data_IF_784247248276
#
_entry.id   IF_784247248276
#
_cell.length_a   1.000
_cell.length_b   1.000
_cell.length_c   1.000
_cell.angle_alpha   90.00
_cell.angle_beta   90.00
_cell.angle_gamma   90.00
#
_symmetry.space_group_name_H-M   'P 1'
#
loop_
_entity.id
_entity.type
_entity.pdbx_description
1 polymer ?
#
# COMPACT_ATOMS: atom_id res chain seq x y z
N UNK A 1 0.41 18.78 -2.71
CA UNK A 1 0.80 18.49 -1.17
C UNK A 1 2.34 18.66 -1.09
N UNK A 2 3.09 18.98 -0.30
CA UNK A 2 3.99 18.63 0.66
C UNK A 2 4.11 17.44 0.74
N UNK A 3 4.46 16.37 1.01
CA UNK A 3 4.66 14.92 1.45
C UNK A 3 5.98 14.61 2.88
N UNK A 4 5.36 14.68 3.98
CA UNK A 4 6.72 14.55 5.22
C UNK A 4 7.72 13.50 4.83
N UNK A 5 9.16 13.49 5.04
CA UNK A 5 10.07 12.87 4.35
C UNK A 5 10.27 11.23 4.64
N UNK A 6 9.33 11.43 5.81
CA UNK A 6 9.01 10.17 6.33
C UNK A 6 8.23 9.30 5.33
N UNK A 7 6.86 9.70 5.29
CA UNK A 7 5.94 9.13 4.14
C UNK A 7 6.71 8.73 3.07
N UNK A 8 7.98 9.89 2.61
CA UNK A 8 8.62 9.46 1.32
C UNK A 8 9.59 8.15 1.32
N UNK A 9 9.92 8.16 2.64
CA UNK A 9 10.49 7.08 2.81
C UNK A 9 10.48 5.35 2.80
N UNK A 10 8.69 5.60 3.72
CA UNK A 10 8.36 4.48 3.37
C UNK A 10 7.40 4.25 1.70
N UNK A 11 7.39 4.89 1.12
CA UNK A 11 6.75 5.04 -0.27
C UNK A 11 7.74 4.28 -0.90
N UNK A 12 8.89 4.63 -0.52
CA UNK A 12 10.29 4.40 -1.65
C UNK A 12 10.93 3.24 -1.01
N UNK A 13 10.35 2.31 -0.07
CA UNK A 13 10.43 0.77 0.33
C UNK A 13 10.62 0.06 -0.70
N UNK A 14 11.93 -0.68 -1.47
CA UNK A 14 11.74 -2.27 -2.49
C UNK A 14 10.87 -2.77 -2.00
N UNK A 15 9.27 -3.26 -2.75
CA UNK A 15 8.84 -4.68 -2.83
C UNK A 15 9.58 -5.69 -2.35
N UNK A 16 8.53 -6.02 -1.84
CA UNK A 16 9.54 -8.01 -1.46
C UNK A 16 9.55 -8.74 -3.05
N UNK A 17 10.41 -9.52 -3.09
CA UNK A 17 10.83 -10.32 -4.19
C UNK A 17 10.46 -11.77 -4.28
N UNK A 18 9.83 -12.21 -3.07
CA UNK A 18 9.79 -13.72 -2.63
C UNK A 18 8.90 -13.67 -3.45
N UNK A 19 8.94 -15.56 -3.41
CA UNK A 19 7.52 -16.37 -3.99
C UNK A 19 6.36 -15.98 -3.49
N UNK A 20 6.09 -15.83 -2.30
CA UNK A 20 5.07 -15.39 -1.61
C UNK A 20 4.54 -14.20 -1.96
N UNK A 21 5.29 -13.02 -2.12
CA UNK A 21 4.43 -11.49 -2.46
C UNK A 21 4.45 -12.04 -3.95
N UNK A 22 5.16 -12.72 -4.86
CA UNK A 22 4.91 -12.90 -6.32
C UNK A 22 3.79 -13.54 -6.14
N UNK A 23 3.38 -14.89 -5.39
CA UNK A 23 2.04 -15.49 -5.89
C UNK A 23 0.73 -14.37 -5.38
N UNK A 24 0.31 -13.64 -4.35
CA UNK A 24 -0.17 -13.05 -3.58
C UNK A 24 -0.48 -11.77 -4.60
N UNK A 25 -0.11 -11.16 -5.59
CA UNK A 25 0.40 -10.06 -6.14
C UNK A 25 -0.69 -10.21 -8.00
N UNK A 26 -0.47 -11.61 -8.09
CA UNK A 26 -1.12 -11.93 -9.18
C UNK A 26 -2.10 -13.01 -8.90
N UNK A 27 -2.68 -13.68 -8.04
CA UNK A 27 -3.95 -14.12 -8.03
C UNK A 27 -4.22 -14.48 -6.31
N UNK A 28 -6.02 -14.35 -6.22
CA UNK A 28 -6.60 -14.74 -5.37
C UNK A 28 -6.30 -16.03 -4.45
N UNK A 29 -6.15 -16.72 -5.43
CA UNK A 29 -6.34 -18.55 -6.03
C UNK A 29 -5.17 -19.24 -5.11
N UNK A 30 -3.92 -18.48 -5.20
CA UNK A 30 -2.83 -19.15 -4.98
C UNK A 30 -2.42 -19.46 -3.38
N UNK A 31 -2.86 -18.54 -2.43
CA UNK A 31 -2.19 -18.56 -1.16
C UNK A 31 -3.23 -18.37 -0.43
N UNK A 32 -3.76 -18.79 0.93
CA UNK A 32 -5.47 -18.83 1.40
C UNK A 32 -4.56 -17.17 2.53
N UNK A 33 -5.38 -16.10 2.08
CA UNK A 33 -5.57 -15.06 2.46
C UNK A 33 -6.30 -14.52 3.92
N UNK A 34 -7.12 -15.61 4.30
CA UNK A 34 -8.43 -15.10 4.96
C UNK A 34 -7.34 -14.53 6.89
N UNK A 35 -6.48 -15.18 6.79
CA UNK A 35 -6.27 -14.56 8.07
C UNK A 35 -5.37 -13.02 8.03
N UNK A 36 -5.32 -12.27 6.96
CA UNK A 36 -5.08 -10.85 6.62
C UNK A 36 -5.90 -9.81 6.69
N UNK A 37 -7.28 -10.33 6.94
CA UNK A 37 -8.18 -8.93 7.02
C UNK A 37 -8.52 -8.75 8.46
N UNK A 38 -7.20 -9.14 9.48
CA UNK A 38 -7.64 -8.11 10.74
C UNK A 38 -6.71 -7.13 10.95
N UNK A 39 -5.50 -7.49 9.97
CA UNK A 39 -4.07 -6.52 9.39
C UNK A 39 -4.68 -5.41 8.86
N UNK A 40 -5.95 -5.21 8.36
CA UNK A 40 -6.21 -4.21 7.32
C UNK A 40 -6.70 -3.23 7.62
N UNK A 41 -6.85 -3.04 9.33
CA UNK A 41 -7.56 -2.21 10.25
C UNK A 41 -6.53 -1.08 10.25
N UNK A 42 -6.50 -0.22 11.00
CA UNK A 42 -5.82 1.12 10.84
C UNK A 42 -4.77 0.97 12.31
N UNK A 43 -3.41 0.93 12.78
CA UNK A 43 -2.86 0.43 13.55
C UNK A 43 -2.97 1.63 14.71
N UNK A 44 -2.55 1.71 16.13
CA UNK A 44 -1.89 0.09 16.40
C UNK A 44 -2.56 -0.81 16.83
N UNK A 45 -1.93 -1.80 16.94
CA UNK A 45 -3.01 -3.49 17.28
C UNK A 45 -2.47 -3.68 18.40
N UNK A 46 -3.67 -3.78 19.34
CA UNK A 46 -3.77 -4.45 20.90
C UNK A 46 -3.64 -6.27 20.80
N UNK A 47 -3.46 -6.78 20.01
CA UNK A 47 -3.69 -8.08 19.09
C UNK A 47 -2.21 -9.12 20.21
N UNK A 48 -2.30 -10.14 21.40
CA UNK A 48 -1.78 -11.11 22.05
C UNK A 48 -0.27 -11.25 21.32
N UNK A 49 0.84 -10.88 21.62
CA UNK A 49 1.59 -11.06 21.08
C UNK A 49 2.64 -12.58 21.62
N UNK A 50 2.33 -12.95 20.39
CA UNK A 50 3.22 -14.51 20.58
C UNK A 50 4.63 -14.58 21.16
N UNK A 51 5.26 -15.60 21.16
CA UNK A 51 6.88 -15.45 22.11
C UNK A 51 7.85 -15.39 20.46
N UNK A 52 8.69 -14.80 20.25
CA UNK A 52 9.25 -14.71 18.93
C UNK A 52 10.50 -15.10 18.65
N UNK A 53 10.03 -16.59 18.47
CA UNK A 53 10.86 -17.65 18.06
C UNK A 53 11.11 -17.68 16.77
N UNK A 54 11.92 -18.25 16.16
CA UNK A 54 12.51 -18.39 14.73
C UNK A 54 11.58 -18.28 14.10
N UNK A 55 10.57 -19.73 13.67
CA UNK A 55 9.20 -19.64 13.28
C UNK A 55 8.12 -18.66 13.11
N UNK A 56 7.73 -17.83 14.20
CA UNK A 56 7.28 -16.90 14.49
C UNK A 56 7.41 -15.86 13.42
N UNK A 57 9.47 -15.20 13.53
CA UNK A 57 9.84 -14.67 13.14
C UNK A 57 9.65 -14.14 11.55
N UNK A 58 9.53 -15.54 10.55
CA UNK A 58 9.48 -16.18 9.62
C UNK A 58 7.94 -16.31 9.31
N UNK A 59 7.05 -16.74 10.05
CA UNK A 59 5.73 -16.22 9.29
C UNK A 59 5.26 -15.13 9.45
N UNK A 60 5.51 -14.47 10.55
CA UNK A 60 5.90 -12.80 10.20
C UNK A 60 6.03 -12.06 8.83
N UNK A 61 7.07 -12.60 8.94
CA UNK A 61 7.82 -11.42 7.47
C UNK A 61 7.17 -12.56 5.85
N UNK A 62 6.44 -13.60 6.35
CA UNK A 62 5.65 -14.21 5.29
C UNK A 62 3.94 -13.45 5.01
N UNK A 63 3.69 -12.97 6.49
CA UNK A 63 2.72 -12.53 6.22
C UNK A 63 3.05 -11.25 5.75
N UNK A 64 3.67 -10.30 6.12
CA UNK A 64 4.26 -9.46 5.18
C UNK A 64 4.47 -9.34 3.88
N UNK A 65 4.84 -10.16 3.26
CA UNK A 65 5.04 -10.19 2.15
C UNK A 65 3.79 -10.57 1.27
N UNK A 66 3.18 -11.48 1.83
CA UNK A 66 1.74 -11.61 1.25
C UNK A 66 0.67 -10.51 0.87
N UNK A 67 0.79 -9.79 2.18
CA UNK A 67 -0.06 -8.52 2.01
C UNK A 67 0.57 -7.57 1.35
N UNK A 68 1.46 -7.47 1.31
CA UNK A 68 1.96 -6.17 0.34
C UNK A 68 1.80 -6.98 -1.25
N UNK A 69 1.74 -7.93 -1.33
CA UNK A 69 1.01 -8.20 -2.47
C UNK A 69 -0.15 -8.47 -2.82
N UNK A 70 -1.02 -8.50 -2.13
CA UNK A 70 -2.05 -8.63 -1.73
C UNK A 70 -2.55 -7.18 -2.24
N UNK A 71 -1.93 -6.60 -1.50
CA UNK A 71 -2.08 -5.05 -1.74
C UNK A 71 -1.73 -4.74 -3.58
N UNK A 72 -0.78 -5.01 -3.61
CA UNK A 72 -0.33 -4.33 -4.54
C UNK A 72 -1.29 -4.92 -6.19
N UNK A 73 -1.55 -6.20 -5.98
CA UNK A 73 -2.65 -6.19 -6.94
C UNK A 73 -4.12 -5.51 -6.92
N UNK A 74 -4.39 -5.25 -5.81
CA UNK A 74 -5.96 -4.12 -4.94
C UNK A 74 -5.64 -3.52 -5.61
N UNK A 75 -4.53 -2.24 -5.70
CA UNK A 75 -4.06 -0.87 -6.19
C UNK A 75 -4.17 -0.94 -7.69
N UNK A 76 -3.50 -1.94 -8.22
CA UNK A 76 -3.82 -2.46 -9.88
C UNK A 76 -4.90 -2.76 -10.18
N UNK A 77 -6.06 -3.29 -9.50
CA UNK A 77 -7.55 -3.53 -9.96
C UNK A 77 -8.36 -2.29 -9.54
N UNK A 78 -8.24 -1.40 -8.62
CA UNK A 78 -8.73 -0.11 -8.41
C UNK A 78 -7.87 0.74 -9.85
N UNK A 79 -7.02 1.01 -10.22
CA UNK A 79 -6.19 1.91 -11.24
C UNK A 79 -6.99 1.07 -12.41
N UNK A 80 -7.05 -0.16 -12.67
CA UNK A 80 -7.49 -0.29 -14.04
C UNK A 80 -8.75 0.07 -14.25
N UNK A 81 -9.81 -0.26 -13.03
CA UNK A 81 -10.89 0.12 -13.16
C UNK A 81 -11.17 1.88 -13.76
N UNK A 82 -10.45 2.90 -12.90
CA UNK A 82 -10.20 3.97 -13.24
C UNK A 82 -9.44 4.38 -14.47
N UNK A 83 -8.72 3.45 -15.16
CA UNK A 83 -8.50 4.02 -16.67
C UNK A 83 -8.97 3.78 -17.73
N UNK A 84 -10.21 2.48 -17.29
CA UNK A 84 -11.36 2.01 -17.75
C UNK A 84 -12.36 3.41 -17.79
N UNK A 85 -12.77 3.89 -16.50
CA UNK A 85 -13.51 5.20 -16.51
C UNK A 85 -12.91 6.19 -16.76
N UNK A 86 -11.80 6.23 -17.22
CA UNK A 86 -11.32 7.84 -17.74
C UNK A 86 -11.96 8.65 -18.39
N UNK A 87 -12.56 9.36 -18.26
CA UNK A 87 -13.55 10.07 -19.62
C UNK A 87 -13.24 11.69 -19.21
N UNK A 88 -13.25 12.09 -18.03
CA UNK A 88 -13.00 13.74 -17.74
C UNK A 88 -12.03 13.47 -16.15
N UNK A 89 -10.58 13.88 -16.89
CA UNK A 89 -9.54 14.17 -15.29
C UNK A 89 -9.92 15.12 -14.71
N UNK A 90 -10.72 16.00 -14.43
CA UNK A 90 -11.03 17.06 -13.16
C UNK A 90 -11.99 16.18 -12.45
N UNK A 91 -13.21 15.45 -12.81
CA UNK A 91 -13.57 14.63 -11.34
C UNK A 91 -12.70 13.64 -10.84
N UNK A 92 -11.81 12.86 -11.78
CA UNK A 92 -10.78 12.08 -11.09
C UNK A 92 -9.99 12.79 -10.09
N UNK A 93 -9.56 14.24 -10.55
CA UNK A 93 -8.88 14.58 -10.27
C UNK A 93 -9.61 15.80 -8.78
N UNK A 94 -10.63 15.67 -8.88
CA UNK A 94 -11.39 16.39 -7.49
C UNK A 94 -11.58 15.07 -6.17
N UNK A 95 -11.88 13.87 -6.85
CA UNK A 95 -11.83 12.55 -6.01
C UNK A 95 -10.41 12.22 -5.40
N UNK A 96 -9.67 12.52 -5.93
CA UNK A 96 -8.07 11.98 -5.48
C UNK A 96 -7.77 12.86 -4.49
N UNK A 97 -8.48 14.57 -4.52
CA UNK A 97 -7.52 15.75 -4.04
C UNK A 97 -8.58 15.77 -2.77
N UNK A 98 -9.47 15.31 -2.76
CA UNK A 98 -10.78 14.95 -1.49
C UNK A 98 -9.97 14.18 -0.68
N UNK A 99 -9.88 13.41 -0.84
CA UNK A 99 -9.61 11.98 0.14
C UNK A 99 -7.72 11.85 0.62
N UNK A 100 -7.00 12.23 -0.67
CA UNK A 100 -5.64 12.55 -0.13
C UNK A 100 -5.07 13.28 1.16
N UNK A 101 -5.93 14.55 1.65
CA UNK A 101 -5.66 15.36 2.68
C UNK A 101 -6.11 14.81 3.98
N UNK A 102 -7.17 13.54 3.98
CA UNK A 102 -7.73 13.02 5.03
C UNK A 102 -6.57 12.08 5.23
N UNK A 103 -6.13 11.49 4.29
CA UNK A 103 -4.86 9.75 3.87
C UNK A 103 -3.77 10.38 4.76
N UNK A 104 -3.47 11.25 4.08
CA UNK A 104 -1.77 12.22 4.43
C UNK A 104 -1.87 12.43 6.32
N UNK A 105 -3.07 12.96 6.29
CA UNK A 105 -3.37 12.97 8.21
C UNK A 105 -3.26 12.03 9.27
N UNK A 106 -4.59 11.24 8.48
CA UNK A 106 -4.23 9.82 9.30
C UNK A 106 -2.76 9.18 9.34
N UNK A 107 -2.10 8.32 8.28
CA UNK A 107 -0.96 8.38 7.78
C UNK A 107 0.17 9.05 8.91
N UNK A 108 -0.01 10.07 9.00
CA UNK A 108 0.98 10.37 9.86
C UNK A 108 0.71 10.64 11.30
N UNK A 109 -0.42 10.65 11.61
CA UNK A 109 -0.59 10.38 13.24
C UNK A 109 -0.42 9.05 13.78
N UNK A 110 -1.05 8.16 12.95
CA UNK A 110 -0.19 6.34 13.21
C UNK A 110 0.96 6.51 12.82
N UNK A 111 1.97 6.72 12.00
CA UNK A 111 3.52 7.13 12.16
C UNK A 111 4.00 7.81 13.19
N UNK A 112 3.19 8.75 13.68
CA UNK A 112 3.68 9.73 15.32
C UNK A 112 3.69 8.40 16.25
N UNK A 113 2.71 8.00 16.69
CA UNK A 113 2.28 6.90 17.53
C UNK A 113 3.13 5.78 17.73
N UNK A 114 3.96 5.27 16.62
CA UNK A 114 4.60 4.10 16.01
C UNK A 114 6.08 4.41 16.60
N UNK A 115 6.42 5.50 16.53
CA UNK A 115 7.65 5.91 17.61
C UNK A 115 8.08 5.37 18.67
N UNK A 116 9.30 4.31 18.90
CA UNK A 116 9.62 4.11 20.13
C UNK A 116 9.16 3.28 20.86
N UNK A 117 7.80 2.31 19.81
CA UNK A 117 7.49 1.03 20.43
C UNK A 117 8.41 -0.10 20.36
N UNK A 118 8.05 -1.06 21.11
CA UNK A 118 8.55 -2.30 21.05
C UNK A 118 8.60 -3.35 19.96
N UNK A 119 9.71 -4.36 19.47
CA UNK A 119 9.45 -5.31 18.60
C UNK A 119 8.47 -6.17 18.83
N UNK A 120 7.94 -6.37 17.91
CA UNK A 120 6.86 -7.67 17.92
C UNK A 120 5.60 -7.73 16.47
N UNK A 121 4.86 -8.76 16.37
CA UNK A 121 4.05 -8.80 15.46
C UNK A 121 3.21 -7.82 15.07
N UNK A 122 2.68 -7.26 15.82
CA UNK A 122 1.76 -6.15 15.70
C UNK A 122 2.46 -5.10 15.14
N UNK A 123 4.08 -4.51 15.19
CA UNK A 123 5.06 -4.00 15.15
C UNK A 123 5.14 -4.20 13.84
N UNK A 124 5.62 -5.09 13.16
CA UNK A 124 5.62 -5.45 11.72
C UNK A 124 4.62 -5.03 11.07
N UNK A 125 3.52 -5.65 11.24
CA UNK A 125 2.28 -5.53 10.80
C UNK A 125 1.67 -3.65 10.66
N UNK A 126 2.04 -3.11 11.51
CA UNK A 126 1.37 -1.81 11.49
C UNK A 126 2.63 -1.10 10.91
N UNK A 127 3.83 -1.56 10.39
CA UNK A 127 4.79 -1.11 9.58
C UNK A 127 4.29 -1.48 8.44
N UNK A 128 4.01 -2.38 7.68
CA UNK A 128 3.48 -2.86 6.45
C UNK A 128 2.31 -2.12 6.13
N UNK A 129 1.83 -1.74 7.64
CA UNK A 129 0.52 -1.09 6.78
C UNK A 129 1.17 0.40 6.48
N UNK A 130 1.36 1.37 7.30
CA UNK A 130 2.58 2.15 6.95
C UNK A 130 3.08 2.18 5.55
N UNK A 131 3.62 1.44 4.99
CA UNK A 131 4.42 1.29 4.37
C UNK A 131 3.53 1.42 3.03
N UNK A 132 2.42 1.16 3.01
CA UNK A 132 1.46 0.70 1.29
C UNK A 132 0.65 2.10 1.53
N UNK A 133 0.07 2.37 2.70
CA UNK A 133 -0.73 3.72 2.31
C UNK A 133 0.47 4.99 2.47
N UNK A 134 1.47 5.08 2.11
CA UNK A 134 2.79 5.49 1.81
C UNK A 134 2.54 5.74 0.27
N UNK A 135 2.64 4.50 0.02
CA UNK A 135 2.83 4.04 -1.45
C UNK A 135 1.22 4.70 -2.71
N UNK A 136 0.62 4.19 -1.94
CA UNK A 136 -0.79 4.61 -2.35
C UNK A 136 -0.88 6.07 -2.41
N UNK A 137 -0.36 6.71 -1.31
CA UNK A 137 -0.62 8.23 -1.00
C UNK A 137 0.23 8.94 -2.20
N UNK A 138 1.80 8.64 -2.23
CA UNK A 138 2.22 9.13 -3.22
C UNK A 138 2.30 8.88 -4.86
N UNK A 139 1.11 7.64 -4.75
CA UNK A 139 0.44 7.32 -6.12
C UNK A 139 -0.61 8.49 -6.77
N UNK A 140 -1.30 8.45 -5.78
CA UNK A 140 -2.45 9.52 -5.70
C UNK A 140 -1.88 11.19 -6.02
N UNK A 141 -1.01 11.52 -5.00
CA UNK A 141 -0.16 12.82 -5.63
C UNK A 141 0.87 13.02 -6.68
N UNK A 142 1.30 11.95 -7.33
CA UNK A 142 1.42 11.60 -8.78
C UNK A 142 0.48 11.62 -9.35
N UNK A 143 -0.52 10.83 -9.90
CA UNK A 143 -1.98 11.18 -10.81
C UNK A 143 -2.40 12.57 -10.58
N UNK A 144 -2.84 12.97 -9.59
CA UNK A 144 -2.91 14.62 -9.37
C UNK A 144 -2.44 15.61 -9.72
N UNK A 145 -0.80 15.38 -9.57
CA UNK A 145 0.52 16.59 -10.71
C UNK A 145 0.02 16.62 -11.65
N UNK A 146 -0.28 15.21 -12.26
CA UNK A 146 -0.19 14.84 -14.34
C UNK A 146 -2.02 15.54 -14.14
N UNK A 147 -2.56 15.08 -13.73
CA UNK A 147 -4.10 15.52 -14.00
C UNK A 147 -4.29 17.05 -13.68
N UNK A 148 -3.32 18.03 -13.02
CA UNK A 148 -3.30 19.34 -12.86
C UNK A 148 -2.54 19.76 -14.29
N UNK A 149 -1.88 19.38 -14.74
CA UNK A 149 -1.07 19.40 -16.27
C UNK A 149 -1.71 19.24 -17.12
N UNK A 150 -3.16 18.52 -17.05
CA UNK A 150 -3.81 17.96 -18.54
C UNK A 150 -3.11 17.04 -18.76
N UNK A 151 -2.22 15.97 -18.02
CA UNK A 151 -1.94 15.04 -18.58
C UNK A 151 -2.42 13.45 -18.21
N UNK A 152 -2.51 12.34 -19.01
CA UNK A 152 -3.18 11.33 -18.90
C UNK A 152 -2.11 10.53 -17.69
N UNK A 153 -2.70 10.09 -16.43
CA UNK A 153 -1.54 9.22 -15.06
C UNK A 153 -1.44 7.88 -15.86
N UNK A 154 -2.31 7.76 -16.82
CA UNK A 154 -2.29 6.19 -16.90
C UNK A 154 -1.50 6.09 -18.90
N UNK A 155 -0.97 7.02 -19.15
CA UNK A 155 -0.54 6.99 -20.24
C UNK A 155 0.92 5.77 -20.26
N UNK A 156 1.39 5.63 -19.00
CA UNK A 156 2.56 4.83 -19.39
C UNK A 156 2.50 3.22 -18.98
N UNK A 157 1.50 3.24 -18.98
CA UNK A 157 0.67 1.59 -18.50
C UNK A 157 0.33 0.97 -19.91
N UNK A 158 0.15 1.49 -20.62
CA UNK A 158 -0.55 1.25 -21.99
C UNK A 158 1.32 0.34 -23.09
N UNK A 159 2.34 0.46 -22.76
CA UNK A 159 3.37 -0.13 -23.01
C UNK A 159 4.26 -1.58 -22.64
N UNK A 160 3.58 -1.91 -21.53
CA UNK A 160 3.92 -2.71 -20.42
C UNK A 160 3.00 -3.93 -20.87
N UNK A 161 1.86 -4.34 -21.42
CA UNK A 161 1.33 -5.09 -21.85
C UNK A 161 1.41 -6.08 -23.14
N UNK A 162 2.32 -5.29 -23.75
CA UNK A 162 3.02 -6.12 -24.88
C UNK A 162 4.42 -6.47 -24.69
N UNK A 163 4.75 -6.96 -23.70
CA UNK A 163 6.16 -8.23 -24.06
C UNK A 163 5.57 -9.64 -22.96
N UNK A 164 5.49 -10.36 -23.89
CA UNK A 164 5.34 -11.94 -23.97
C UNK A 164 5.58 -12.31 -22.19
#
# INVERSE_FOLDING_TARGET
>A
PDLPSSLLSFASMLLPTSTLFCDASHSTDALDESNLIIWEQEPPYAFPEPIMMAHEVQYTKNMVDVMLGQHWRLSQAVRNECVLLFIDGKELLARILKDLTGHISRWSTVASCMTGSESGRNMEMAYCWLRWQARDILTDCKEAKMLKNGENPFCTMMQTTALR
#
